data_IF_480954647248
#
_entry.id   IF_480954647248
#
_cell.length_a   1.000
_cell.length_b   1.000
_cell.length_c   1.000
_cell.angle_alpha   90.00
_cell.angle_beta   90.00
_cell.angle_gamma   90.00
#
_symmetry.space_group_name_H-M   'P 1'
#
loop_
_entity.id
_entity.type
_entity.pdbx_description
1 polymer ?
#
# COMPACT_ATOMS: atom_id res chain seq x y z
N UNK A 1 10.44 17.33 77.74
CA UNK A 1 10.17 15.59 78.26
C UNK A 1 9.10 14.75 77.77
N UNK A 2 9.25 13.81 76.87
CA UNK A 2 9.46 13.46 76.49
C UNK A 2 7.55 12.91 75.92
N UNK A 3 7.22 12.13 74.49
CA UNK A 3 6.13 11.83 73.69
C UNK A 3 5.17 10.97 74.70
N UNK A 4 4.13 10.54 74.19
CA UNK A 4 3.23 10.18 73.78
C UNK A 4 2.34 9.99 72.74
N UNK A 5 2.75 9.57 71.42
CA UNK A 5 2.16 7.80 71.10
C UNK A 5 0.75 7.76 70.48
N UNK A 6 0.92 7.21 69.72
CA UNK A 6 -0.48 7.15 68.83
C UNK A 6 -1.47 6.81 69.21
N UNK A 7 -2.91 6.50 68.70
CA UNK A 7 -4.15 5.92 69.02
C UNK A 7 -4.80 5.79 67.64
N UNK A 8 -4.51 4.43 67.14
CA UNK A 8 -5.34 4.56 65.65
C UNK A 8 -6.90 3.98 65.89
N UNK A 9 -7.51 4.26 64.88
CA UNK A 9 -7.89 3.16 63.88
C UNK A 9 -9.58 3.73 63.57
N UNK A 10 -10.12 3.31 62.36
CA UNK A 10 -10.10 2.32 61.20
C UNK A 10 -10.85 2.89 60.07
N UNK A 11 -11.01 2.84 58.54
CA UNK A 11 -11.90 2.53 57.76
C UNK A 11 -11.61 3.41 56.84
N UNK A 12 -11.49 2.46 55.61
CA UNK A 12 -11.77 3.28 54.18
C UNK A 12 -10.52 2.56 52.91
N UNK A 13 -10.88 1.58 52.66
CA UNK A 13 -10.68 1.06 50.92
C UNK A 13 -9.58 0.94 50.90
N UNK A 14 -8.88 -0.17 50.34
CA UNK A 14 -8.05 -0.75 49.02
C UNK A 14 -8.19 0.27 48.50
N UNK A 15 -6.95 0.61 47.15
CA UNK A 15 -7.20 1.39 46.29
C UNK A 15 -6.81 2.70 46.27
N UNK A 16 -5.87 3.24 47.39
CA UNK A 16 -5.18 4.34 47.60
C UNK A 16 -3.42 4.18 46.67
N UNK A 17 -3.04 3.21 46.15
CA UNK A 17 -1.71 3.26 45.95
C UNK A 17 -1.12 3.43 44.54
N UNK A 18 -2.16 3.12 43.17
CA UNK A 18 -1.25 3.92 42.22
C UNK A 18 -1.36 5.08 41.65
N UNK A 19 -2.78 5.79 42.10
CA UNK A 19 -3.01 7.64 42.12
C UNK A 19 -1.59 8.30 42.15
N UNK A 20 -1.04 8.27 43.39
CA UNK A 20 -0.02 9.02 43.79
C UNK A 20 1.53 8.37 43.04
N UNK A 21 1.63 7.18 42.45
CA UNK A 21 2.86 6.69 41.81
C UNK A 21 3.17 7.37 40.55
N UNK A 22 2.17 7.50 39.75
CA UNK A 22 2.49 8.07 38.46
C UNK A 22 2.81 10.17 38.36
N UNK A 23 2.02 10.53 39.14
CA UNK A 23 2.34 11.96 39.07
C UNK A 23 3.77 12.28 40.01
N UNK A 24 4.65 11.40 40.61
CA UNK A 24 5.95 11.97 40.85
C UNK A 24 6.89 11.44 39.18
N UNK A 25 6.33 10.68 38.50
CA UNK A 25 7.37 9.94 37.20
C UNK A 25 7.46 11.31 36.33
N UNK A 26 6.19 12.49 36.32
CA UNK A 26 6.77 13.65 35.36
C UNK A 26 6.51 14.64 35.55
N UNK A 27 6.22 15.33 36.73
CA UNK A 27 6.50 16.78 36.98
C UNK A 27 7.92 17.38 37.21
N UNK A 28 8.94 16.26 38.26
CA UNK A 28 10.47 16.98 38.65
C UNK A 28 11.51 16.92 37.67
N UNK A 29 11.46 16.35 36.45
CA UNK A 29 12.18 16.92 35.20
C UNK A 29 11.92 18.11 34.72
N UNK A 30 10.57 18.80 34.47
CA UNK A 30 10.36 20.09 34.07
C UNK A 30 10.99 21.64 34.81
N UNK A 31 11.04 21.16 36.17
CA UNK A 31 11.94 22.39 37.12
C UNK A 31 13.17 22.60 37.53
N UNK A 32 14.59 21.27 37.06
CA UNK A 32 15.42 21.04 36.86
C UNK A 32 16.01 21.82 35.76
N UNK A 33 15.63 21.67 34.50
CA UNK A 33 16.22 22.47 33.46
C UNK A 33 16.26 24.37 33.59
N UNK A 34 15.05 24.69 34.03
CA UNK A 34 15.48 26.06 34.17
C UNK A 34 16.14 26.37 35.34
N UNK A 35 17.28 25.65 36.02
CA UNK A 35 18.33 26.26 36.97
C UNK A 35 20.07 25.89 36.97
N UNK A 36 19.86 24.94 35.47
CA UNK A 36 21.43 24.57 35.66
C UNK A 36 21.71 24.68 34.03
N UNK A 37 20.75 24.93 32.98
CA UNK A 37 21.07 25.20 31.67
C UNK A 37 21.90 23.49 30.98
N UNK A 38 21.75 24.19 29.70
CA UNK A 38 21.98 22.32 28.39
C UNK A 38 23.26 21.55 28.99
N UNK A 39 23.93 21.96 30.11
CA UNK A 39 24.94 21.12 30.35
C UNK A 39 24.68 19.81 31.29
N UNK A 40 23.28 19.81 31.52
CA UNK A 40 22.97 18.77 32.73
C UNK A 40 22.25 17.43 31.38
N UNK A 41 22.91 17.09 30.94
CA UNK A 41 22.12 16.42 30.05
C UNK A 41 23.52 14.82 29.72
N UNK A 42 24.55 14.65 30.77
CA UNK A 42 25.11 13.90 30.25
C UNK A 42 25.77 12.80 31.61
N UNK A 43 25.17 12.78 32.66
CA UNK A 43 25.69 12.18 33.70
C UNK A 43 24.49 10.71 33.49
N UNK A 44 23.59 10.70 33.11
CA UNK A 44 21.96 9.72 33.41
C UNK A 44 21.99 8.73 32.50
N UNK A 45 22.78 8.42 31.28
CA UNK A 45 22.33 7.58 30.24
C UNK A 45 23.70 6.68 30.23
N UNK A 46 24.87 6.77 31.29
CA UNK A 46 25.62 5.96 31.72
C UNK A 46 25.68 5.05 32.74
N UNK A 47 24.49 4.87 33.10
CA UNK A 47 24.04 4.25 33.87
C UNK A 47 23.14 3.03 33.70
N UNK A 48 23.02 2.68 32.57
CA UNK A 48 22.00 1.49 31.71
C UNK A 48 22.74 0.77 31.06
N UNK A 49 24.25 0.21 31.59
CA UNK A 49 24.89 -0.97 31.08
C UNK A 49 25.19 -1.80 32.23
N UNK A 50 25.08 -1.36 33.59
CA UNK A 50 25.26 -2.17 34.85
C UNK A 50 24.69 -2.92 35.04
N UNK A 51 23.90 -3.98 34.61
CA UNK A 51 22.74 -5.50 34.81
C UNK A 51 23.39 -6.45 34.19
N UNK A 52 24.16 -6.42 33.45
CA UNK A 52 24.58 -8.13 32.71
C UNK A 52 25.83 -9.06 33.46
N UNK A 53 25.20 -9.20 34.89
CA UNK A 53 26.34 -10.49 35.32
C UNK A 53 25.53 -11.13 36.59
N UNK A 54 24.81 -12.11 36.47
CA UNK A 54 25.15 -13.82 37.10
C UNK A 54 25.00 -14.12 36.20
N UNK A 55 26.06 -15.05 35.96
CA UNK A 55 26.56 -16.32 35.36
C UNK A 55 25.59 -17.58 34.43
N UNK A 56 26.83 -17.71 33.43
CA UNK A 56 25.83 -18.83 32.53
C UNK A 56 26.84 -20.33 33.14
N UNK A 57 25.99 -21.35 33.07
CA UNK A 57 26.08 -22.79 33.04
C UNK A 57 25.30 -23.84 32.67
N UNK A 58 25.76 -23.88 31.09
CA UNK A 58 26.24 -24.96 30.57
C UNK A 58 26.27 -24.38 28.67
N UNK A 59 27.36 -24.76 28.91
CA UNK A 59 28.34 -24.66 27.13
C UNK A 59 28.26 -23.73 26.46
N UNK A 60 29.27 -22.52 26.39
CA UNK A 60 30.15 -22.46 25.22
C UNK A 60 31.04 -21.12 25.25
N UNK A 61 32.03 -21.69 24.84
CA UNK A 61 33.21 -20.55 24.24
C UNK A 61 33.96 -20.03 25.59
N UNK A 62 35.23 -20.51 26.44
CA UNK A 62 36.31 -19.61 26.16
C UNK A 62 36.97 -19.71 25.31
N UNK A 63 37.70 -18.44 24.50
CA UNK A 63 38.46 -18.23 24.13
C UNK A 63 38.65 -16.96 22.77
N UNK A 64 38.53 -15.77 22.82
CA UNK A 64 38.72 -14.67 22.06
C UNK A 64 39.78 -15.35 21.43
N UNK A 65 39.71 -14.97 20.03
CA UNK A 65 40.92 -14.29 19.55
C UNK A 65 40.28 -13.52 17.91
N UNK A 66 40.53 -12.52 17.76
CA UNK A 66 40.37 -11.26 17.06
C UNK A 66 40.69 -11.86 15.43
N UNK A 67 39.70 -12.32 15.04
CA UNK A 67 39.45 -12.40 13.33
C UNK A 67 38.06 -12.77 13.06
N UNK A 68 37.38 -11.89 12.17
CA UNK A 68 35.75 -11.79 12.48
C UNK A 68 35.74 -11.92 10.79
N UNK A 69 36.35 -12.53 9.94
CA UNK A 69 35.63 -13.43 8.85
C UNK A 69 35.28 -14.66 8.81
N UNK A 70 35.33 -15.46 9.61
CA UNK A 70 35.35 -16.79 9.49
C UNK A 70 34.06 -17.10 10.41
N UNK A 71 33.10 -16.42 11.59
CA UNK A 71 32.08 -17.26 12.35
C UNK A 71 31.32 -16.81 12.18
N UNK A 72 30.83 -16.02 10.73
CA UNK A 72 29.89 -16.56 9.46
C UNK A 72 29.15 -17.03 8.68
N UNK A 73 30.61 -18.44 8.64
CA UNK A 73 30.39 -20.03 8.37
C UNK A 73 29.95 -20.77 9.17
N UNK A 74 29.68 -20.65 10.53
CA UNK A 74 29.49 -21.43 11.54
C UNK A 74 27.92 -21.65 11.84
N UNK A 75 27.80 -20.66 11.67
CA UNK A 75 26.17 -20.22 11.72
C UNK A 75 25.08 -20.69 11.01
N UNK A 76 25.53 -21.54 9.69
CA UNK A 76 24.91 -21.96 8.47
C UNK A 76 25.26 -23.39 8.30
N UNK A 77 24.79 -24.02 9.10
CA UNK A 77 24.88 -25.84 9.24
C UNK A 77 23.74 -26.50 10.52
N UNK A 78 22.61 -26.35 10.35
CA UNK A 78 21.71 -27.42 10.64
C UNK A 78 20.65 -26.65 9.61
N UNK A 79 19.46 -26.91 9.08
CA UNK A 79 18.30 -27.43 8.76
C UNK A 79 17.98 -28.48 7.55
N UNK A 80 17.43 -29.19 8.01
CA UNK A 80 16.88 -30.75 7.46
C UNK A 80 16.31 -30.96 6.00
N UNK A 81 17.28 -31.37 5.05
CA UNK A 81 16.74 -31.74 4.04
C UNK A 81 15.79 -31.55 3.27
N UNK A 82 15.95 -29.92 2.41
CA UNK A 82 15.23 -29.70 1.33
C UNK A 82 15.32 -30.94 -0.02
N UNK A 83 14.13 -31.54 -0.13
CA UNK A 83 14.36 -32.32 -1.32
C UNK A 83 13.95 -31.64 -2.21
N UNK A 84 15.60 -31.27 -3.19
CA UNK A 84 15.46 -30.81 -4.62
C UNK A 84 15.03 -31.49 -5.56
N UNK A 85 14.13 -30.56 -6.50
CA UNK A 85 13.27 -31.14 -7.40
C UNK A 85 14.59 -31.59 -8.48
N UNK A 86 14.75 -32.69 -8.50
CA UNK A 86 16.22 -32.85 -9.58
C UNK A 86 15.52 -33.17 -11.40
N UNK A 87 14.08 -32.43 -11.12
CA UNK A 87 13.61 -32.55 -12.53
C UNK A 87 12.86 -31.02 -12.66
N UNK A 88 14.18 -29.81 -13.71
CA UNK A 88 13.26 -29.07 -14.02
C UNK A 88 11.61 -29.15 -14.44
N UNK A 89 10.87 -28.22 -13.95
CA UNK A 89 9.32 -28.54 -14.41
C UNK A 89 9.39 -28.62 -16.67
N UNK A 90 8.89 -29.32 -16.71
CA UNK A 90 9.11 -29.47 -18.20
C UNK A 90 8.05 -28.39 -18.89
N UNK A 91 8.69 -27.48 -19.45
CA UNK A 91 8.37 -26.29 -19.91
C UNK A 91 7.88 -26.68 -21.01
N UNK A 92 5.79 -26.55 -20.59
CA UNK A 92 4.74 -27.12 -21.58
C UNK A 92 4.87 -25.96 -22.87
N UNK A 93 5.53 -25.91 -23.50
CA UNK A 93 5.36 -25.53 -25.00
C UNK A 93 4.71 -26.04 -25.95
N UNK A 94 3.25 -26.13 -25.05
CA UNK A 94 1.79 -25.87 -25.65
C UNK A 94 1.87 -24.46 -26.56
N UNK A 95 1.13 -24.53 -27.51
CA UNK A 95 1.08 -22.95 -27.97
C UNK A 95 0.37 -21.78 -27.08
N UNK A 96 0.65 -20.66 -27.15
CA UNK A 96 -0.12 -19.63 -26.02
C UNK A 96 -1.06 -19.62 -26.30
N UNK A 97 -2.14 -20.34 -25.49
CA UNK A 97 -3.49 -20.38 -25.28
C UNK A 97 -3.71 -19.36 -24.40
N UNK A 98 -3.75 -17.64 -25.05
CA UNK A 98 -3.64 -16.90 -24.17
C UNK A 98 -5.30 -16.88 -23.54
N UNK A 99 -5.50 -16.97 -21.74
CA UNK A 99 -6.27 -17.98 -20.96
C UNK A 99 -7.63 -17.15 -21.38
N UNK A 100 -8.41 -18.02 -22.14
CA UNK A 100 -9.78 -17.17 -22.22
C UNK A 100 -10.22 -17.01 -21.12
N UNK A 101 -10.26 -15.77 -21.19
CA UNK A 101 -10.36 -14.46 -20.32
C UNK A 101 -9.79 -13.85 -19.52
N UNK A 102 -8.80 -13.49 -20.24
CA UNK A 102 -7.59 -12.43 -20.30
C UNK A 102 -8.25 -10.99 -20.45
N UNK A 103 -8.73 -9.91 -19.74
CA UNK A 103 -9.04 -8.49 -19.81
C UNK A 103 -8.06 -7.82 -19.37
N UNK A 104 -7.61 -6.49 -20.18
CA UNK A 104 -6.77 -5.70 -19.88
C UNK A 104 -7.76 -3.94 -19.96
N UNK A 105 -7.28 -3.17 -18.96
CA UNK A 105 -7.94 -1.86 -18.94
C UNK A 105 -6.75 -0.92 -19.70
N UNK A 106 -7.53 0.30 -20.13
CA UNK A 106 -6.44 1.39 -20.65
C UNK A 106 -7.52 2.15 -19.75
N UNK A 107 -6.75 3.13 -19.58
CA UNK A 107 -7.11 4.52 -18.56
C UNK A 107 -6.75 5.54 -18.86
N UNK A 108 -7.06 6.82 -18.67
CA UNK A 108 -6.82 8.48 -19.17
C UNK A 108 -7.69 9.22 -17.60
N UNK A 109 -7.17 9.91 -17.71
CA UNK A 109 -7.67 10.99 -16.18
C UNK A 109 -8.06 12.16 -16.84
N UNK A 110 -9.41 12.73 -16.63
CA UNK A 110 -9.32 14.59 -16.96
C UNK A 110 -9.38 15.09 -15.50
N UNK A 111 -8.55 16.04 -15.94
CA UNK A 111 -8.22 16.97 -14.92
C UNK A 111 -8.67 18.78 -14.87
N UNK A 112 -9.26 19.24 -13.99
CA UNK A 112 -9.92 20.55 -14.11
C UNK A 112 -9.35 20.95 -12.96
N UNK A 113 -9.31 22.62 -13.25
CA UNK A 113 -8.76 23.41 -12.28
C UNK A 113 -10.46 24.39 -11.42
N UNK A 114 -10.48 24.42 -10.71
CA UNK A 114 -10.99 25.54 -10.03
C UNK A 114 -10.80 26.94 -10.37
N UNK A 115 -11.33 28.00 -10.82
CA UNK A 115 -11.51 29.37 -11.01
C UNK A 115 -12.61 30.06 -10.18
N UNK A 116 -11.69 30.68 -9.24
CA UNK A 116 -12.40 32.18 -8.45
C UNK A 116 -14.27 32.77 -9.41
N UNK A 117 -15.53 32.43 -9.94
CA UNK A 117 -16.30 33.04 -10.17
C UNK A 117 -16.61 32.11 -11.39
N UNK A 118 -15.56 31.92 -11.78
CA UNK A 118 -15.71 30.82 -13.05
C UNK A 118 -16.12 29.34 -12.89
N UNK A 119 -15.86 29.01 -11.88
CA UNK A 119 -16.18 27.41 -11.08
C UNK A 119 -15.11 26.34 -12.19
N UNK A 120 -15.52 25.00 -11.55
CA UNK A 120 -14.20 24.18 -12.60
C UNK A 120 -14.13 24.24 -13.89
N UNK A 121 -12.74 24.30 -14.45
CA UNK A 121 -12.78 24.48 -15.93
C UNK A 121 -11.40 23.84 -16.49
N UNK A 122 -11.45 22.96 -17.85
CA UNK A 122 -10.44 21.72 -18.22
C UNK A 122 -8.93 22.80 -18.87
N UNK A 123 -9.31 24.20 -18.78
CA UNK A 123 -8.01 25.00 -19.52
C UNK A 123 -7.40 25.06 -17.90
N UNK A 124 -6.35 24.53 -17.57
CA UNK A 124 -5.01 24.52 -16.76
C UNK A 124 -4.27 25.42 -17.15
N UNK A 125 -3.09 25.67 -15.85
CA UNK A 125 -2.56 26.90 -15.47
C UNK A 125 -1.42 25.95 -16.80
N UNK A 126 -0.16 26.88 -17.29
CA UNK A 126 0.75 25.81 -18.03
C UNK A 126 1.71 25.31 -17.23
N UNK A 127 1.84 25.65 -15.70
CA UNK A 127 2.63 24.60 -15.11
C UNK A 127 1.92 23.53 -14.85
N UNK A 128 1.12 23.20 -15.16
CA UNK A 128 -0.23 21.82 -14.50
C UNK A 128 0.31 21.29 -15.36
N UNK A 129 -0.27 19.65 -14.74
CA UNK A 129 -0.57 18.65 -15.75
C UNK A 129 -1.41 19.07 -16.73
N UNK A 130 -2.06 18.07 -18.38
CA UNK A 130 -2.98 18.37 -19.17
C UNK A 130 -3.93 17.86 -18.55
N UNK A 131 -5.23 18.70 -19.36
CA UNK A 131 -6.39 18.66 -18.98
C UNK A 131 -6.47 17.11 -19.38
N UNK A 132 -6.33 16.30 -20.14
CA UNK A 132 -6.26 14.37 -20.85
C UNK A 132 -5.13 14.34 -20.30
N UNK A 133 -4.90 13.24 -19.22
CA UNK A 133 -3.35 13.10 -19.19
C UNK A 133 -3.53 11.54 -18.73
N UNK A 134 -2.27 11.23 -18.47
CA UNK A 134 -1.77 9.32 -18.15
C UNK A 134 -2.05 9.77 -16.30
N UNK A 135 -1.62 8.86 -15.79
CA UNK A 135 -2.02 8.42 -14.23
C UNK A 135 -1.00 9.21 -13.89
N UNK A 136 0.60 9.58 -14.51
CA UNK A 136 1.44 10.58 -13.97
C UNK A 136 0.80 11.94 -14.00
N UNK A 137 -0.08 12.50 -14.75
CA UNK A 137 0.19 13.97 -15.59
C UNK A 137 0.54 14.40 -16.80
N UNK A 138 1.82 13.90 -16.76
CA UNK A 138 2.83 14.34 -17.57
C UNK A 138 2.33 13.93 -19.02
N UNK A 139 1.95 13.08 -19.35
CA UNK A 139 1.87 12.87 -20.93
C UNK A 139 -0.23 13.26 -21.76
N UNK A 140 0.03 14.22 -22.41
CA UNK A 140 -1.59 14.44 -23.15
C UNK A 140 -1.75 13.16 -23.70
N UNK A 141 -3.03 12.77 -23.11
CA UNK A 141 -3.78 11.60 -23.28
C UNK A 141 -5.10 11.34 -23.48
N UNK A 142 -5.90 12.53 -24.52
CA UNK A 142 -7.25 12.58 -24.47
C UNK A 142 -7.95 11.01 -25.37
N UNK A 143 -9.01 10.31 -24.87
CA UNK A 143 -9.86 9.55 -24.95
C UNK A 143 -9.81 9.53 -26.28
N UNK A 144 -9.74 10.35 -27.53
CA UNK A 144 -10.36 9.68 -28.70
C UNK A 144 -9.03 8.92 -29.21
N UNK A 145 -7.80 9.99 -28.78
CA UNK A 145 -6.13 9.15 -29.29
C UNK A 145 -5.84 8.06 -28.80
N UNK A 146 -6.90 7.72 -28.11
CA UNK A 146 -6.05 6.42 -27.36
C UNK A 146 -6.55 5.17 -27.95
N UNK A 147 -5.45 4.27 -28.45
CA UNK A 147 -5.88 2.95 -29.51
C UNK A 147 -5.81 2.12 -28.92
N UNK A 148 -6.61 0.48 -29.24
CA UNK A 148 -6.46 -0.52 -28.47
C UNK A 148 -4.96 -1.06 -28.82
N UNK A 149 -3.72 -1.55 -27.82
CA UNK A 149 -2.99 -2.27 -28.26
C UNK A 149 -2.84 -3.38 -29.48
N UNK A 150 -1.55 -3.36 -29.64
CA UNK A 150 -1.66 -4.92 -31.34
C UNK A 150 -2.40 -6.41 -30.71
N UNK A 151 -3.15 -6.92 -31.54
CA UNK A 151 -3.79 -8.14 -30.82
C UNK A 151 -5.10 -7.90 -29.97
N UNK A 152 -5.55 -6.24 -29.62
CA UNK A 152 -6.30 -5.98 -28.86
C UNK A 152 -7.85 -5.38 -29.48
N UNK A 153 -9.01 -5.43 -28.94
CA UNK A 153 -9.98 -4.89 -29.46
C UNK A 153 -11.00 -4.39 -28.22
N UNK A 154 -11.68 -2.90 -28.72
CA UNK A 154 -12.47 -2.56 -27.34
C UNK A 154 -13.80 -3.31 -26.96
N UNK A 155 -13.34 -3.55 -26.14
CA UNK A 155 -14.82 -3.81 -25.37
C UNK A 155 -15.96 -2.67 -24.40
N UNK A 156 -16.55 -2.55 -25.36
CA UNK A 156 -17.24 -1.40 -24.64
C UNK A 156 -16.93 0.19 -25.04
N UNK A 157 -17.62 1.08 -24.07
CA UNK A 157 -17.08 2.33 -24.35
C UNK A 157 -16.23 2.73 -22.85
N UNK A 158 -15.76 3.87 -23.18
CA UNK A 158 -14.80 4.67 -21.96
C UNK A 158 -15.85 4.69 -21.00
N UNK A 159 -15.80 3.94 -19.33
CA UNK A 159 -16.30 4.43 -18.33
C UNK A 159 -15.52 5.19 -17.39
N UNK A 160 -16.47 6.02 -16.45
CA UNK A 160 -16.16 6.35 -15.64
C UNK A 160 -15.54 5.67 -14.42
N UNK A 161 -14.48 5.47 -13.82
CA UNK A 161 -13.97 4.80 -12.72
C UNK A 161 -15.05 5.67 -11.09
N UNK A 162 -15.68 4.74 -10.89
CA UNK A 162 -16.43 5.21 -9.27
C UNK A 162 -16.03 4.01 -8.15
N UNK A 163 -15.33 4.90 -7.39
CA UNK A 163 -15.07 3.95 -6.12
C UNK A 163 -15.22 4.49 -4.44
N UNK A 164 -14.56 4.02 -3.82
CA UNK A 164 -14.94 4.49 -2.50
C UNK A 164 -14.29 5.65 -2.13
N UNK A 165 -13.27 5.97 -3.15
CA UNK A 165 -11.96 7.00 -2.55
C UNK A 165 -12.58 8.46 -3.87
N UNK A 166 -13.88 8.32 -4.59
CA UNK A 166 -14.38 9.35 -5.57
C UNK A 166 -15.82 9.63 -5.25
N UNK A 167 -16.09 10.47 -5.83
CA UNK A 167 -17.49 11.53 -5.55
C UNK A 167 -18.10 10.57 -6.37
N UNK A 168 -19.90 10.50 -6.23
CA UNK A 168 -20.81 9.95 -7.35
C UNK A 168 -20.37 10.47 -8.51
N UNK A 169 -19.86 11.07 -8.88
CA UNK A 169 -19.70 11.77 -10.51
C UNK A 169 -18.36 11.11 -10.72
N UNK A 170 -17.46 10.76 -9.77
CA UNK A 170 -16.35 9.74 -10.28
C UNK A 170 -14.64 11.10 -10.05
N UNK A 171 -15.13 11.98 -9.57
CA UNK A 171 -14.07 13.29 -9.02
C UNK A 171 -13.61 12.57 -8.03
N UNK A 172 -12.02 13.08 -8.12
CA UNK A 172 -11.63 13.27 -6.44
C UNK A 172 -10.74 14.67 -6.48
N UNK A 173 -10.31 15.18 -5.44
CA UNK A 173 -10.71 16.85 -5.12
C UNK A 173 -8.79 16.86 -4.32
N UNK A 174 -7.96 17.55 -4.67
CA UNK A 174 -7.29 18.39 -3.96
C UNK A 174 -6.74 19.45 -3.95
N UNK A 175 -5.83 19.77 -3.22
CA UNK A 175 -5.46 21.20 -3.53
C UNK A 175 -4.61 21.74 -4.72
N UNK A 176 -3.62 20.98 -4.74
CA UNK A 176 -2.81 20.74 -5.98
C UNK A 176 -2.43 19.96 -6.81
N UNK A 177 -2.29 19.69 -7.68
CA UNK A 177 -1.96 18.12 -8.67
C UNK A 177 -0.96 17.28 -8.06
N UNK A 178 0.00 18.27 -7.01
CA UNK A 178 0.85 16.72 -6.38
C UNK A 178 0.73 16.78 -4.90
N UNK A 179 -0.79 17.00 -4.85
CA UNK A 179 -1.26 16.81 -3.22
C UNK A 179 -2.01 15.35 -3.22
N UNK A 180 -2.59 15.05 -2.13
CA UNK A 180 -3.31 13.99 -1.56
C UNK A 180 -4.55 13.95 -2.34
N UNK A 181 -5.39 13.02 -3.29
CA UNK A 181 -6.98 13.04 -3.34
C UNK A 181 -7.89 12.43 -2.54
N UNK A 182 -9.12 13.27 -2.53
CA UNK A 182 -9.86 13.01 -1.92
C UNK A 182 -11.68 12.61 -2.23
N UNK A 183 -12.33 11.87 -1.91
CA UNK A 183 -13.72 11.60 -2.28
C UNK A 183 -14.30 13.25 -2.36
N UNK A 184 -14.55 13.55 -1.12
CA UNK A 184 -15.01 14.74 -0.51
C UNK A 184 -14.36 16.04 -1.04
N UNK A 185 -15.69 17.32 -1.36
CA UNK A 185 -14.59 18.37 -1.74
C UNK A 185 -14.55 19.31 -0.93
N UNK A 186 -13.80 19.53 -0.43
CA UNK A 186 -13.27 21.00 0.69
C UNK A 186 -12.76 22.15 0.14
N UNK A 187 -13.54 23.08 0.69
CA UNK A 187 -12.90 24.42 -0.19
C UNK A 187 -11.97 24.90 0.02
N UNK A 188 -11.05 24.29 0.13
CA UNK A 188 -9.18 24.39 -0.09
C UNK A 188 -8.88 23.67 -1.06
N UNK A 189 -10.16 22.81 -1.90
CA UNK A 189 -9.42 22.08 -3.03
C UNK A 189 -9.67 22.80 -4.54
N UNK A 190 -8.50 22.55 -5.00
CA UNK A 190 -8.44 24.18 -6.25
C UNK A 190 -8.54 23.15 -7.50
N UNK A 191 -8.57 21.59 -7.38
CA UNK A 191 -7.82 20.82 -8.74
C UNK A 191 -8.81 19.50 -8.56
N UNK A 192 -9.53 19.12 -9.43
CA UNK A 192 -9.55 18.26 -9.30
C UNK A 192 -9.44 17.20 -10.34
N UNK A 193 -9.37 15.31 -10.62
CA UNK A 193 -8.86 14.68 -11.55
C UNK A 193 -10.30 13.52 -11.23
N UNK A 194 -10.92 13.00 -12.93
CA UNK A 194 -11.61 12.17 -12.69
C UNK A 194 -10.71 10.88 -13.80
N UNK A 195 -11.12 9.27 -13.63
CA UNK A 195 -9.99 8.25 -13.66
C UNK A 195 -11.57 7.84 -15.05
N UNK A 196 -10.89 7.37 -16.11
CA UNK A 196 -11.55 7.13 -17.27
C UNK A 196 -10.87 5.70 -17.64
N UNK A 197 -11.66 4.38 -17.61
CA UNK A 197 -11.38 3.36 -18.27
C UNK A 197 -11.41 2.90 -18.87
N UNK A 198 -11.24 1.72 -19.99
CA UNK A 198 -12.13 1.09 -21.04
C UNK A 198 -11.38 -0.40 -21.09
N UNK A 199 -12.30 -1.16 -21.39
CA UNK A 199 -11.75 -2.37 -21.20
C UNK A 199 -11.50 -3.25 -23.00
N UNK A 200 -10.72 -3.88 -22.85
CA UNK A 200 -9.93 -4.38 -24.03
C UNK A 200 -9.84 -6.13 -23.59
N UNK A 201 -9.96 -6.73 -24.94
CA UNK A 201 -10.07 -8.27 -24.83
C UNK A 201 -9.01 -8.53 -25.84
N UNK A 202 -8.39 -9.75 -26.07
CA UNK A 202 -7.66 -9.71 -27.15
C UNK A 202 -8.43 -10.44 -27.97
N UNK A 203 -7.69 -10.32 -29.29
CA UNK A 203 -8.63 -10.42 -30.53
C UNK A 203 -8.58 -12.43 -30.94
N UNK A 204 -9.43 -12.75 -30.03
CA UNK A 204 -9.52 -14.42 -30.34
C UNK A 204 -9.36 -14.75 -31.98
N UNK A 205 -8.58 -15.23 -32.15
CA UNK A 205 -7.88 -15.41 -33.53
C UNK A 205 -8.90 -16.92 -33.71
N UNK A 206 -9.91 -17.22 -33.74
CA UNK A 206 -10.50 -18.14 -33.84
C UNK A 206 -10.18 -18.86 -35.17
N UNK A 207 -9.40 -19.92 -34.61
CA UNK A 207 -9.33 -21.57 -35.23
C UNK A 207 -10.84 -21.63 -36.00
N UNK A 208 -11.23 -21.23 -37.16
CA UNK A 208 -12.26 -21.67 -37.71
C UNK A 208 -12.73 -23.72 -37.83
N UNK A 209 -12.84 -24.17 -37.24
CA UNK A 209 -13.62 -25.34 -37.45
C UNK A 209 -14.60 -24.87 -37.88
N UNK A 210 -15.12 -24.70 -39.38
CA UNK A 210 -16.41 -24.35 -40.29
C UNK A 210 -17.40 -26.01 -39.65
N UNK A 211 -18.26 -25.08 -39.06
CA UNK A 211 -19.13 -26.51 -38.93
C UNK A 211 -19.97 -26.12 -39.92
N UNK A 212 -19.44 -27.23 -41.14
CA UNK A 212 -20.04 -27.93 -42.16
C UNK A 212 -21.83 -28.02 -42.24
N UNK A 213 -22.69 -26.52 -42.45
CA UNK A 213 -23.87 -26.89 -42.51
C UNK A 213 -24.24 -28.23 -43.56
N UNK A 214 -24.46 -29.44 -42.77
CA UNK A 214 -25.31 -30.41 -44.00
C UNK A 214 -26.41 -30.51 -44.09
N UNK A 215 -26.86 -29.62 -45.00
CA UNK A 215 -28.02 -29.59 -45.69
C UNK A 215 -28.79 -31.10 -46.02
N UNK A 216 -29.34 -31.90 -45.40
CA UNK A 216 -30.18 -32.90 -45.75
C UNK A 216 -31.50 -32.48 -46.67
N UNK A 217 -30.89 -32.34 -48.10
CA UNK A 217 -32.19 -32.33 -48.87
C UNK A 217 -33.06 -33.90 -49.06
N UNK A 218 -33.71 -34.28 -47.83
CA UNK A 218 -34.92 -34.82 -47.75
C UNK A 218 -35.80 -35.31 -49.19
N UNK A 219 -35.54 -35.48 -49.93
CA UNK A 219 -36.15 -36.30 -51.25
C UNK A 219 -37.36 -37.44 -51.41
N UNK A 220 -38.68 -37.09 -50.82
CA UNK A 220 -39.91 -38.44 -50.75
C UNK A 220 -40.39 -37.53 -52.13
N UNK A 221 -41.11 -38.74 -52.12
CA UNK A 221 -42.41 -39.39 -52.99
C UNK A 221 -42.39 -39.30 -54.78
N UNK A 222 -42.85 -39.69 -55.59
CA UNK A 222 -44.01 -41.14 -55.30
C UNK A 222 -44.26 -41.27 -56.42
N UNK A 223 -43.96 -42.18 -56.54
CA UNK A 223 -45.20 -43.42 -58.07
C UNK A 223 -46.24 -42.75 -58.11
N UNK A 224 -47.22 -43.12 -59.64
CA UNK A 224 -48.16 -43.53 -59.88
C UNK A 224 -48.00 -43.36 -61.39
#
# INVERSE_FOLDING_TARGET
KLQKAQKTKPGGMFFSGVADGIKGVVQDPYSEVKKHGALGLAPGLMKGLVGLVMKPSVGLAYEVSNDTSNVRKLMKDDQPDEFHRLRPPRQFLGPCVTPAGESKYETSYENQRFYVGSGWRGKLHPTDRYQWSDASGMQYRPLKRIVPPQGWHWEGDWEVEISASTDPEGWTYAMDFFGRYHAERLAHHFVRRRKWKRRCVPTTQGTGVAAASSSSSSSSSSSA
#
